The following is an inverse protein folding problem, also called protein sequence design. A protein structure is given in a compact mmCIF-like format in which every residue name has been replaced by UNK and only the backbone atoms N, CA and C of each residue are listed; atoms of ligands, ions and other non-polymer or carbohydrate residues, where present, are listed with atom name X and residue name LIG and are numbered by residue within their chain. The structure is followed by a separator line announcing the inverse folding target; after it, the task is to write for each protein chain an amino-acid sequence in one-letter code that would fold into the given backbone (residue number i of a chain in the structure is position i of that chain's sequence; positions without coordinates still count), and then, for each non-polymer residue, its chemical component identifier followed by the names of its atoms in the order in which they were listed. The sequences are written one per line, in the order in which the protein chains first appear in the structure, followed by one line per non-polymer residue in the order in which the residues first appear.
data_IF_014369095288
#
_entry.id   IF_014369095288
#
_cell.length_a   1.000
_cell.length_b   1.000
_cell.length_c   1.000
_cell.angle_alpha   90.00
_cell.angle_beta   90.00
_cell.angle_gamma   90.00
#
_symmetry.space_group_name_H-M   'P 1'
#
loop_
_entity.id
_entity.type
_entity.pdbx_description
1 polymer ?
#
# COMPACT_ATOMS: atom_id res chain seq x y z
N UNK A 1 -21.12 21.04 -18.16
CA UNK A 1 -20.40 19.87 -18.43
C UNK A 1 -18.97 20.10 -17.77
N UNK A 2 -18.43 21.37 -17.73
CA UNK A 2 -16.80 21.64 -16.88
C UNK A 2 -17.19 21.29 -15.13
N UNK A 3 -18.14 21.83 -14.80
CA UNK A 3 -18.91 22.00 -13.27
C UNK A 3 -19.31 20.42 -12.87
N UNK A 4 -19.95 19.73 -13.95
CA UNK A 4 -20.23 17.99 -14.03
C UNK A 4 -18.95 17.58 -13.86
N UNK A 5 -17.70 17.48 -14.45
CA UNK A 5 -16.34 17.21 -14.14
C UNK A 5 -16.18 17.15 -12.82
N UNK A 6 -15.66 18.67 -12.74
CA UNK A 6 -15.33 19.28 -11.37
C UNK A 6 -16.14 18.32 -10.23
N UNK A 7 -16.73 18.15 -9.63
CA UNK A 7 -18.34 17.51 -9.36
C UNK A 7 -18.14 16.54 -9.08
N UNK A 8 -17.74 15.51 -9.94
CA UNK A 8 -16.96 14.04 -9.97
C UNK A 8 -16.13 13.57 -9.57
N UNK A 9 -15.11 14.35 -10.06
CA UNK A 9 -13.44 14.35 -9.11
C UNK A 9 -13.83 14.38 -7.65
N UNK A 10 -14.49 15.14 -7.37
CA UNK A 10 -14.55 15.66 -5.79
C UNK A 10 -15.55 14.78 -5.13
N UNK A 11 -16.34 13.91 -5.93
CA UNK A 11 -17.26 12.70 -5.29
C UNK A 11 -16.25 11.44 -5.66
N UNK A 12 -15.14 11.37 -6.17
CA UNK A 12 -14.48 9.93 -6.39
C UNK A 12 -13.40 10.16 -5.32
N UNK A 13 -12.99 11.30 -4.76
CA UNK A 13 -11.77 11.59 -4.34
C UNK A 13 -12.34 11.40 -2.35
N UNK A 14 -13.64 11.98 -2.50
CA UNK A 14 -14.35 11.57 -0.91
C UNK A 14 -14.92 10.21 -0.82
N UNK A 15 -15.08 9.55 -2.12
CA UNK A 15 -15.41 7.99 -1.98
C UNK A 15 -14.49 6.97 -1.60
N UNK A 16 -13.48 8.14 -2.45
CA UNK A 16 -11.88 6.36 -2.23
C UNK A 16 -11.74 6.90 -0.45
N UNK A 17 -11.69 8.04 0.33
CA UNK A 17 -11.60 7.89 1.63
C UNK A 17 -12.37 7.32 2.39
N UNK A 18 -13.34 7.24 2.00
CA UNK A 18 -14.43 6.33 2.48
C UNK A 18 -14.10 4.71 2.02
N UNK A 19 -13.72 4.38 1.64
CA UNK A 19 -13.98 2.70 1.25
C UNK A 19 -12.60 2.72 1.60
N UNK A 20 -11.56 3.40 1.71
CA UNK A 20 -10.09 2.94 2.94
C UNK A 20 -10.28 3.27 3.97
N UNK A 21 -11.01 3.74 4.90
CA UNK A 21 -11.80 3.67 5.94
C UNK A 21 -12.47 2.61 6.26
N UNK A 22 -13.20 2.27 5.37
CA UNK A 22 -13.88 0.56 5.62
C UNK A 22 -12.81 0.19 5.51
N UNK A 23 -11.74 -0.32 5.05
CA UNK A 23 -10.85 -1.09 4.52
C UNK A 23 -10.49 -1.20 5.60
N UNK A 24 -10.03 -0.19 6.15
CA UNK A 24 -9.19 -0.27 7.80
C UNK A 24 -9.68 -0.94 9.04
N UNK A 25 -11.25 -0.54 9.07
CA UNK A 25 -11.81 -0.82 9.83
C UNK A 25 -11.80 -2.26 10.00
N UNK A 26 -12.30 -2.96 8.80
CA UNK A 26 -12.37 -4.62 8.61
C UNK A 26 -11.21 -5.13 8.94
N UNK A 27 -9.83 -4.50 8.67
CA UNK A 27 -8.46 -5.45 9.05
C UNK A 27 -8.20 -4.65 10.03
N UNK A 28 -8.71 -3.83 11.33
CA UNK A 28 -8.22 -3.61 13.25
C UNK A 28 -8.20 -4.68 13.48
N UNK A 29 -7.05 -4.95 14.43
CA UNK A 29 -6.14 -5.47 14.82
C UNK A 29 -5.68 -7.42 13.91
N UNK A 30 -5.71 -7.41 13.02
CA UNK A 30 -5.11 -8.15 11.88
C UNK A 30 -3.73 -8.37 12.42
N UNK A 31 -2.99 -7.59 12.47
CA UNK A 31 -1.38 -7.43 12.31
C UNK A 31 -1.34 -7.26 11.10
N UNK A 32 -0.35 -8.71 10.39
CA UNK A 32 0.51 -7.41 9.43
C UNK A 32 -0.83 -7.71 8.32
N UNK A 33 -0.72 -7.28 7.22
CA UNK A 33 -1.58 -7.26 6.03
C UNK A 33 -0.99 -7.01 4.89
N UNK A 34 -1.39 -7.93 3.78
CA UNK A 34 -0.73 -7.42 2.93
C UNK A 34 -2.00 -7.56 1.68
N UNK A 35 -2.31 -6.09 0.89
CA UNK A 35 -2.97 -6.18 0.01
C UNK A 35 -2.59 -6.07 -1.41
N UNK A 36 -3.49 -6.22 -2.13
CA UNK A 36 -3.36 -6.17 -3.81
C UNK A 36 -4.03 -5.95 -4.34
N UNK A 37 -4.16 -4.15 -4.67
CA UNK A 37 -5.18 -3.53 -5.70
C UNK A 37 -4.97 -3.33 -6.98
N UNK A 38 -5.94 -2.92 -8.23
CA UNK A 38 -5.58 -2.47 -9.68
C UNK A 38 -4.84 -1.44 -9.49
N UNK A 39 -4.64 -1.09 -10.52
CA UNK A 39 -3.67 0.47 -10.73
C UNK A 39 -4.41 1.47 -9.88
N UNK A 40 -3.43 2.26 -9.02
CA UNK A 40 -3.93 3.66 -7.89
C UNK A 40 -2.51 4.44 -8.44
N UNK A 41 -3.00 5.67 -8.26
CA UNK A 41 -1.82 6.73 -8.17
C UNK A 41 -0.84 6.40 -6.87
N UNK A 42 0.54 6.61 -7.12
CA UNK A 42 1.01 6.43 -5.61
C UNK A 42 0.56 7.11 -4.60
N UNK A 43 -0.23 8.11 -4.53
CA UNK A 43 -0.77 9.22 -3.48
C UNK A 43 -1.96 8.10 -2.88
N UNK A 44 -2.70 7.76 -3.82
CA UNK A 44 -4.02 6.74 -3.35
C UNK A 44 -3.14 5.46 -2.95
N UNK A 45 -2.40 4.65 -3.09
CA UNK A 45 -1.41 3.74 -2.63
C UNK A 45 -0.79 4.21 -0.93
N UNK A 46 -0.40 5.23 -0.92
CA UNK A 46 0.46 5.84 0.16
C UNK A 46 -1.03 6.23 1.27
N UNK A 47 -2.30 6.44 0.44
CA UNK A 47 -3.42 6.56 1.56
C UNK A 47 -4.07 5.68 2.37
N UNK A 48 -4.21 4.55 1.76
CA UNK A 48 -4.62 3.37 1.63
C UNK A 48 -3.38 2.73 2.89
N UNK A 49 -2.40 2.41 2.88
CA UNK A 49 -1.49 1.92 3.53
C UNK A 49 -1.40 2.63 5.10
N UNK A 50 -1.54 4.36 4.75
CA UNK A 50 -1.23 5.05 6.43
C UNK A 50 -3.01 4.63 6.76
N UNK A 51 -4.08 4.65 6.26
CA UNK A 51 -5.35 4.19 6.86
C UNK A 51 -5.58 2.73 7.52
N UNK A 52 -4.54 1.96 6.76
CA UNK A 52 -4.93 0.07 7.45
C UNK A 52 -3.64 -0.19 8.64
N UNK A 53 -2.33 0.41 8.39
CA UNK A 53 -1.50 0.84 8.95
C UNK A 53 -1.90 1.19 10.30
N UNK A 54 -2.72 2.17 11.05
CA UNK A 54 -2.93 3.06 12.00
C UNK A 54 -3.86 1.76 12.91
N UNK A 55 -4.57 1.12 12.27
CA UNK A 55 -5.51 -0.10 12.87
C UNK A 55 -5.30 -1.43 13.00
N UNK A 56 -4.80 -2.26 12.16
CA UNK A 56 -4.42 -3.30 12.00
C UNK A 56 -3.58 -4.24 12.90
N UNK A 57 -2.66 -2.92 13.67
CA UNK A 57 -2.02 -3.58 14.52
C UNK A 57 -0.37 -4.42 14.11
N UNK A 58 -0.40 -4.16 13.04
CA UNK A 58 0.98 -4.81 12.67
C UNK A 58 1.76 -3.96 11.71
N UNK A 59 2.50 -4.65 10.64
CA UNK A 59 2.46 -4.11 9.35
C UNK A 59 1.86 -3.97 8.13
N UNK A 60 1.74 -2.87 7.29
CA UNK A 60 0.24 -3.00 5.84
C UNK A 60 1.23 -2.91 4.78
N UNK A 61 1.09 -3.81 3.97
CA UNK A 61 1.81 -3.67 2.66
C UNK A 61 0.97 -3.85 1.54
N UNK A 62 1.11 -2.56 0.92
CA UNK A 62 -0.40 -2.42 -0.64
C UNK A 62 0.65 -1.88 -1.62
N UNK A 63 0.28 -3.36 -2.63
CA UNK A 63 0.80 -3.35 -4.00
C UNK A 63 0.03 -2.74 -4.93
N UNK A 64 0.05 -1.88 -5.91
CA UNK A 64 -1.37 -1.84 -6.70
C UNK A 64 -0.06 -1.50 -8.26
N UNK A 65 -1.21 -1.89 -8.96
CA UNK A 65 -0.25 -2.46 -10.34
C UNK A 65 -0.77 -3.53 -10.89
N UNK A 66 -0.12 -3.89 -11.78
CA UNK A 66 -0.33 -5.54 -12.41
C UNK A 66 0.99 -6.36 -12.24
N UNK A 67 1.30 -7.54 -12.69
CA UNK A 67 2.68 -8.47 -12.64
C UNK A 67 3.95 -7.20 -13.57
N UNK A 68 4.57 -7.05 -12.84
CA UNK A 68 6.00 -6.67 -13.58
C UNK A 68 6.07 -5.18 -13.43
N UNK A 69 5.06 -4.51 -12.27
CA UNK A 69 4.50 -3.06 -12.95
C UNK A 69 3.69 -3.44 -11.66
N UNK A 70 4.34 -2.87 -10.20
CA UNK A 70 3.69 -3.07 -9.11
C UNK A 70 4.18 -0.94 -8.52
N UNK A 71 3.58 -0.75 -8.28
CA UNK A 71 3.98 0.31 -6.77
C UNK A 71 3.25 0.08 -5.45
N UNK A 72 4.23 0.28 -4.90
CA UNK A 72 4.04 -0.34 -3.24
C UNK A 72 4.23 0.97 -2.42
N UNK A 73 3.24 0.46 -1.04
CA UNK A 73 3.45 1.50 0.43
C UNK A 73 3.92 0.38 1.28
N UNK A 74 4.25 0.26 1.99
CA UNK A 74 4.32 -0.10 3.22
C UNK A 74 4.37 0.53 4.55
N UNK A 75 3.80 0.56 5.76
CA UNK A 75 3.62 1.01 6.77
C UNK A 75 3.48 0.13 7.89
N UNK A 76 4.56 0.77 9.10
CA UNK A 76 4.24 -0.04 10.34
C UNK A 76 4.36 1.33 11.64
N UNK A 77 2.82 1.91 12.29
CA UNK A 77 2.64 2.42 13.34
C UNK A 77 3.67 2.21 14.11
N UNK A 78 4.44 0.93 14.43
CA UNK A 78 5.56 0.82 15.63
C UNK A 78 6.21 -0.10 15.27
N UNK A 79 7.92 0.26 14.75
CA UNK A 79 8.70 -0.37 14.15
C UNK A 79 9.55 0.10 13.21
N UNK A 80 10.41 -0.18 12.48
CA UNK A 80 11.60 0.20 11.27
C UNK A 80 11.75 -0.23 10.42
N UNK A 81 11.10 -0.04 9.42
CA UNK A 81 10.56 -1.05 7.88
C UNK A 81 11.67 -0.94 7.36
N UNK A 82 13.35 -0.36 7.69
CA UNK A 82 14.39 0.05 7.13
C UNK A 82 15.15 -1.31 6.13
N UNK A 83 14.91 -2.23 6.79
CA UNK A 83 15.83 -3.07 6.92
C UNK A 83 14.71 -4.50 5.81
N UNK A 84 13.64 -4.64 6.21
CA UNK A 84 12.96 -5.17 5.31
C UNK A 84 12.40 -4.77 3.90
N UNK A 85 12.47 -2.86 3.92
CA UNK A 85 12.55 -2.68 2.80
C UNK A 85 13.56 -2.82 2.17
N UNK A 86 15.06 -2.84 2.50
CA UNK A 86 15.85 -3.54 1.64
C UNK A 86 15.60 -5.18 1.27
N UNK A 87 15.55 -5.86 2.04
CA UNK A 87 15.19 -7.06 1.16
C UNK A 87 14.14 -7.09 0.23
N UNK A 88 13.28 -6.63 0.72
CA UNK A 88 11.65 -5.86 -0.11
C UNK A 88 12.52 -6.12 -2.01
N UNK A 89 13.41 -4.91 -1.98
CA UNK A 89 13.98 -4.18 -3.14
C UNK A 89 14.60 -5.23 -3.53
N UNK A 90 15.79 -6.25 -2.96
CA UNK A 90 15.99 -6.71 -3.30
C UNK A 90 16.13 -8.15 -3.94
N UNK A 91 14.88 -9.01 -3.66
CA UNK A 91 14.15 -9.86 -3.89
C UNK A 91 12.92 -9.57 -5.51
N UNK A 92 12.62 -8.54 -4.91
CA UNK A 92 11.34 -8.22 -5.79
C UNK A 92 11.73 -7.34 -7.29
N UNK A 93 12.96 -6.83 -7.00
CA UNK A 93 13.38 -5.87 -8.29
C UNK A 93 12.95 -4.85 -8.07
N UNK A 94 13.04 -4.38 -6.46
CA UNK A 94 11.92 -2.53 -6.46
C UNK A 94 12.84 -1.71 -6.38
N UNK A 95 12.18 -0.64 -6.15
CA UNK A 95 12.76 0.57 -5.97
C UNK A 95 12.35 1.86 -4.59
N UNK A 96 13.29 2.25 -3.70
CA UNK A 96 12.12 2.70 -2.89
C UNK A 96 12.57 2.91 -1.91
N UNK A 97 12.15 3.54 -0.94
CA UNK A 97 12.26 3.82 0.41
C UNK A 97 12.03 4.77 1.16
N UNK A 98 12.22 5.26 2.06
CA UNK A 98 11.45 6.08 3.16
C UNK A 98 12.10 6.59 4.97
N UNK A 99 10.94 6.85 5.31
CA UNK A 99 10.97 6.84 6.93
C UNK A 99 11.34 5.61 7.68
N UNK A 100 11.90 5.01 8.73
CA UNK A 100 11.12 4.08 9.42
C UNK A 100 9.97 3.20 9.57
N UNK A 101 9.21 4.38 9.80
CA UNK A 101 7.68 3.78 9.86
C UNK A 101 7.04 3.79 8.55
N UNK A 102 7.53 3.97 7.52
CA UNK A 102 6.83 4.16 5.96
C UNK A 102 8.03 4.25 5.16
N UNK A 103 7.24 3.41 3.96
CA UNK A 103 8.22 3.30 2.85
C UNK A 103 7.52 3.22 1.71
N UNK A 104 7.52 3.65 0.73
CA UNK A 104 7.27 3.64 -0.84
C UNK A 104 7.68 3.78 -2.00
N UNK A 105 7.51 2.90 -2.96
CA UNK A 105 8.51 2.78 -3.99
C UNK A 105 7.51 1.77 -5.41
N UNK A 106 8.42 1.06 -6.34
CA UNK A 106 8.16 0.12 -7.39
C UNK A 106 8.62 -0.62 -7.03
N UNK A 107 8.07 -2.02 -7.96
CA UNK A 107 8.87 -3.21 -8.11
C UNK A 107 8.54 -3.74 -9.42
N UNK A 108 9.13 -4.57 -9.75
CA UNK A 108 8.92 -5.75 -11.22
C UNK A 108 8.72 -7.24 -10.85
N UNK A 109 7.82 -7.44 -9.89
CA UNK A 109 7.58 -8.94 -9.07
C UNK A 109 6.74 -9.63 -9.81
N UNK A 110 6.15 -10.27 -9.40
CA UNK A 110 4.52 -11.09 -10.05
C UNK A 110 4.48 -11.18 -8.63
N UNK A 111 2.82 -11.28 -8.50
CA UNK A 111 2.06 -11.29 -7.85
C UNK A 111 2.72 -12.66 -6.72
N UNK A 112 2.68 -13.54 -7.15
CA UNK A 112 2.81 -14.69 -6.43
C UNK A 112 4.16 -15.05 -5.81
N UNK A 113 5.62 -14.14 -6.35
CA UNK A 113 7.39 -13.95 -6.01
C UNK A 113 6.70 -12.58 -4.69
N UNK A 114 5.74 -11.62 -4.92
CA UNK A 114 5.19 -10.47 -3.49
C UNK A 114 4.60 -11.81 -2.61
N UNK A 115 3.60 -12.24 -2.72
CA UNK A 115 3.17 -13.02 -1.98
C UNK A 115 4.05 -14.42 -0.96
N UNK A 116 4.65 -15.10 -1.85
CA UNK A 116 5.96 -15.81 -0.88
C UNK A 116 6.82 -15.12 -0.28
N UNK A 117 7.58 -13.81 -0.67
CA UNK A 117 8.15 -12.85 0.22
C UNK A 117 7.75 -12.11 1.74
N UNK A 118 6.41 -12.02 1.48
CA UNK A 118 5.72 -12.02 3.05
C UNK A 118 5.66 -12.82 3.48
N UNK A 119 5.46 -14.34 2.48
CA UNK A 119 5.19 -15.47 3.61
C UNK A 119 6.68 -16.16 4.34
N UNK A 120 7.84 -15.40 3.78
CA UNK A 120 9.12 -16.04 4.40
C UNK A 120 9.52 -14.87 5.44
N UNK A 121 9.47 -13.84 5.73
CA UNK A 121 9.82 -12.70 6.61
C UNK A 121 8.78 -13.08 7.85
#
# INVERSE_FOLDING_TARGET
MEAELGALKLRAAKLEGQVFAQVAQRLAGQGDVLLFEEDMSPDSVRKLCDAVMQTCGGRCAVFAGADGAWKYAVGQADGDLRELVKRLNAALQGRGGGKPGFAQGSCAAEKSEIERFFQTI
#
